data_IF_832878168791
#
_entry.id   IF_832878168791
#
_cell.length_a   1.000
_cell.length_b   1.000
_cell.length_c   1.000
_cell.angle_alpha   90.00
_cell.angle_beta   90.00
_cell.angle_gamma   90.00
#
_symmetry.space_group_name_H-M   'P 1'
#
loop_
_entity.id
_entity.type
_entity.pdbx_description
1 polymer ?
#
# COMPACT_ATOMS: atom_id res chain seq x y z
N UNK A 1 19.69 13.59 -0.66
CA UNK A 1 20.40 14.29 -1.75
C UNK A 1 19.43 13.48 -2.79
N UNK A 2 18.92 14.43 -3.77
CA UNK A 2 17.58 14.48 -4.71
C UNK A 2 18.28 14.17 -5.83
N UNK A 3 18.12 13.16 -6.83
CA UNK A 3 18.82 13.37 -7.48
C UNK A 3 17.48 12.65 -8.75
N UNK A 4 17.97 12.91 -10.43
CA UNK A 4 16.94 12.25 -11.41
C UNK A 4 18.27 11.28 -11.89
N UNK A 5 17.42 10.42 -12.44
CA UNK A 5 18.81 9.08 -13.25
C UNK A 5 17.60 8.30 -14.34
N UNK A 6 18.35 8.27 -15.35
CA UNK A 6 17.85 6.99 -16.24
C UNK A 6 18.15 5.54 -15.60
N UNK A 7 16.75 4.73 -15.75
CA UNK A 7 16.59 3.02 -14.90
C UNK A 7 15.62 2.85 -15.56
N UNK A 8 15.83 1.21 -16.73
CA UNK A 8 15.08 0.72 -17.12
C UNK A 8 14.27 1.38 -18.14
N UNK A 9 14.60 2.60 -18.58
CA UNK A 9 14.34 3.37 -20.34
C UNK A 9 13.08 4.18 -19.40
N UNK A 10 13.12 4.46 -18.28
CA UNK A 10 12.54 5.39 -17.71
C UNK A 10 13.34 6.63 -16.88
N UNK A 11 13.02 7.55 -16.81
CA UNK A 11 13.62 8.96 -15.87
C UNK A 11 12.73 8.45 -14.61
N UNK A 12 13.47 8.53 -13.31
CA UNK A 12 13.48 8.16 -12.32
C UNK A 12 13.98 8.90 -11.22
N UNK A 13 13.66 9.47 -9.86
CA UNK A 13 14.07 9.99 -8.93
C UNK A 13 14.59 9.35 -7.80
N UNK A 14 15.48 9.34 -7.84
CA UNK A 14 16.49 9.18 -6.39
C UNK A 14 16.65 9.76 -5.22
N UNK A 15 15.83 9.30 -4.12
CA UNK A 15 16.38 9.98 -2.65
C UNK A 15 17.68 9.39 -1.92
N UNK A 16 18.64 9.86 -1.54
CA UNK A 16 19.61 9.52 -0.58
C UNK A 16 19.48 10.40 1.26
N UNK A 17 19.40 9.42 2.09
CA UNK A 17 18.96 9.81 3.46
C UNK A 17 19.90 8.88 4.09
N UNK A 18 21.00 9.19 4.96
CA UNK A 18 21.94 8.33 5.31
C UNK A 18 21.92 7.00 4.72
N UNK A 19 21.83 6.29 5.67
CA UNK A 19 22.17 4.64 4.72
C UNK A 19 21.14 4.29 3.70
N UNK A 20 20.27 4.65 3.43
CA UNK A 20 18.90 4.18 2.92
C UNK A 20 18.79 4.80 1.47
N UNK A 21 18.51 4.20 0.39
CA UNK A 21 18.36 4.71 -1.32
C UNK A 21 16.91 4.33 -1.25
N UNK A 22 15.98 5.53 -2.08
CA UNK A 22 14.73 5.67 -2.30
C UNK A 22 14.93 5.86 -3.56
N UNK A 23 14.29 4.64 -4.15
CA UNK A 23 14.10 4.83 -5.92
C UNK A 23 12.33 4.99 -6.25
N UNK A 24 11.96 6.22 -6.67
CA UNK A 24 10.63 6.67 -7.25
C UNK A 24 10.49 7.01 -8.81
N UNK A 25 9.49 6.36 -9.19
CA UNK A 25 8.61 6.84 -10.18
C UNK A 25 7.61 8.01 -10.21
N UNK A 26 8.00 9.22 -9.47
CA UNK A 26 6.32 10.50 -9.27
C UNK A 26 5.66 10.25 -10.30
N UNK A 27 5.74 10.43 -11.19
CA UNK A 27 5.05 10.47 -12.40
C UNK A 27 4.03 9.58 -12.80
N UNK A 28 4.39 8.23 -12.64
CA UNK A 28 3.72 6.80 -12.98
C UNK A 28 3.59 6.18 -11.44
N UNK A 29 1.80 6.49 -10.89
CA UNK A 29 1.61 6.14 -9.74
C UNK A 29 1.88 6.40 -8.36
N UNK A 30 2.99 7.37 -8.32
CA UNK A 30 3.59 7.83 -7.29
C UNK A 30 4.45 6.78 -6.71
N UNK A 31 5.01 6.03 -7.97
CA UNK A 31 5.71 4.69 -7.25
C UNK A 31 6.50 4.75 -6.43
N UNK A 32 6.78 4.37 -5.23
CA UNK A 32 7.95 3.69 -4.57
C UNK A 32 8.34 2.58 -5.40
N UNK A 33 9.39 2.51 -6.17
CA UNK A 33 10.03 1.55 -6.46
C UNK A 33 11.15 0.25 -5.80
N UNK A 34 11.64 1.02 -5.23
CA UNK A 34 12.76 0.31 -3.74
C UNK A 34 13.47 1.07 -2.64
N UNK A 35 13.36 0.40 -2.27
CA UNK A 35 14.58 1.06 -1.10
C UNK A 35 15.26 0.30 -0.70
N UNK A 36 16.55 0.71 -0.53
CA UNK A 36 18.05 -0.07 -0.41
C UNK A 36 18.47 0.79 0.89
N UNK A 37 19.34 -0.49 1.84
CA UNK A 37 20.31 0.20 2.68
C UNK A 37 21.77 -0.04 1.66
N UNK A 38 22.81 0.79 2.88
CA UNK A 38 23.92 0.27 3.07
C UNK A 38 24.13 -0.34 4.05
N UNK A 39 24.98 -1.71 4.29
CA UNK A 39 25.14 -2.10 5.47
C UNK A 39 26.46 -1.65 6.35
N UNK A 40 26.78 -1.67 7.35
CA UNK A 40 28.28 -1.13 8.15
C UNK A 40 29.24 -2.31 7.36
N UNK A 41 29.36 -3.27 6.72
CA UNK A 41 30.39 -4.16 5.84
C UNK A 41 29.90 -3.53 4.40
N UNK A 42 29.50 -2.61 3.99
CA UNK A 42 29.77 -1.63 2.56
C UNK A 42 28.44 -2.54 1.48
N UNK A 43 27.73 -3.63 2.18
CA UNK A 43 26.98 -4.63 1.39
C UNK A 43 25.71 -3.41 1.03
N UNK A 44 25.04 -4.10 0.17
CA UNK A 44 23.45 -3.35 0.18
C UNK A 44 22.34 -4.45 -0.24
N UNK A 45 21.49 -3.82 1.17
CA UNK A 45 20.00 -4.80 0.96
C UNK A 45 19.01 -3.87 0.42
N UNK A 46 18.46 -4.81 -0.34
CA UNK A 46 17.19 -4.24 -0.15
C UNK A 46 16.22 -4.87 0.34
N UNK A 47 15.37 -3.89 0.72
CA UNK A 47 14.10 -3.97 1.56
C UNK A 47 12.86 -3.85 0.75
N UNK A 48 12.65 -3.10 -0.30
CA UNK A 48 11.01 -3.11 -1.13
C UNK A 48 11.53 -4.26 -2.40
N UNK A 49 11.29 -5.02 -2.56
CA UNK A 49 11.62 -5.71 -3.79
C UNK A 49 10.78 -4.74 -5.21
N UNK A 50 11.75 -5.17 -6.12
CA UNK A 50 11.41 -4.14 -7.14
C UNK A 50 11.68 -5.67 -8.74
N UNK A 51 11.28 -6.11 -10.01
CA UNK A 51 12.04 -6.85 -10.49
C UNK A 51 12.95 -6.25 -11.39
N UNK A 52 13.87 -7.08 -11.73
CA UNK A 52 14.83 -7.15 -12.78
C UNK A 52 14.27 -6.51 -14.06
N UNK A 53 13.12 -6.46 -14.55
CA UNK A 53 12.40 -5.62 -15.91
C UNK A 53 11.18 -5.46 -15.64
N UNK A 54 10.41 -4.35 -15.32
CA UNK A 54 9.50 -3.94 -15.42
C UNK A 54 8.25 -3.20 -16.33
N UNK A 55 7.67 -3.73 -17.17
CA UNK A 55 7.13 -3.32 -17.67
C UNK A 55 5.87 -2.40 -17.53
N UNK A 56 6.07 -0.78 -18.34
CA UNK A 56 5.42 -0.04 -18.02
C UNK A 56 4.31 0.45 -17.92
N UNK A 57 4.42 -0.11 -19.54
CA UNK A 57 2.86 0.21 -20.25
C UNK A 57 1.13 -1.12 -19.67
N UNK A 58 2.12 -1.87 -18.48
CA UNK A 58 0.81 -2.11 -17.53
C UNK A 58 1.54 -2.53 -16.13
N UNK A 59 1.60 -1.04 -16.40
CA UNK A 59 1.97 -0.55 -14.57
C UNK A 59 1.70 -1.24 -13.52
N UNK A 60 0.00 -1.37 -13.54
CA UNK A 60 -0.49 -2.21 -12.79
C UNK A 60 -0.33 -3.56 -12.47
N UNK A 61 0.69 -4.03 -13.27
CA UNK A 61 0.87 -5.67 -13.38
C UNK A 61 2.31 -6.20 -12.77
N UNK A 62 2.76 -5.07 -12.46
CA UNK A 62 4.25 -4.71 -12.42
C UNK A 62 4.40 -5.03 -10.21
N UNK A 63 5.00 -6.14 -9.84
CA UNK A 63 4.88 -6.99 -8.98
C UNK A 63 6.07 -6.02 -8.10
N UNK A 64 6.16 -5.32 -7.07
CA UNK A 64 7.72 -4.68 -6.63
C UNK A 64 6.85 -3.32 -5.78
N UNK A 65 7.96 -2.68 -5.27
CA UNK A 65 7.36 -0.98 -4.65
C UNK A 65 6.32 -1.24 -3.91
N UNK A 66 5.65 -0.01 -3.71
CA UNK A 66 4.48 0.25 -3.24
C UNK A 66 3.35 0.95 -4.05
N UNK A 67 2.55 0.22 -4.18
CA UNK A 67 1.61 0.47 -5.58
C UNK A 67 0.76 1.73 -4.16
N UNK A 68 0.35 2.70 -4.53
CA UNK A 68 -0.76 3.13 -3.98
C UNK A 68 -1.95 2.60 -4.61
N UNK A 69 -3.03 2.01 -3.58
CA UNK A 69 -4.08 1.70 -4.13
C UNK A 69 -5.40 3.02 -3.75
N UNK A 70 -5.94 3.48 -4.67
CA UNK A 70 -7.20 4.55 -4.34
C UNK A 70 -8.26 4.64 -5.66
N UNK A 71 -9.96 4.34 -5.42
CA UNK A 71 -10.00 5.11 -4.63
C UNK A 71 -10.26 3.94 -3.38
N UNK A 72 -10.40 2.97 -3.80
CA UNK A 72 -10.53 1.53 -3.10
C UNK A 72 -9.38 0.72 -3.06
N UNK A 73 -9.23 -0.57 -1.85
CA UNK A 73 -8.10 -1.47 -1.75
C UNK A 73 -8.86 -2.88 -2.22
N UNK A 74 -8.31 -3.46 -2.93
CA UNK A 74 -8.38 -5.04 -3.31
C UNK A 74 -9.14 -4.80 -4.33
N UNK A 75 -10.14 -6.09 -4.64
CA UNK A 75 -11.13 -6.02 -5.19
C UNK A 75 -12.36 -5.33 -5.02
N UNK A 76 -13.37 -5.05 -5.70
CA UNK A 76 -14.70 -4.03 -5.43
C UNK A 76 -15.94 -5.29 -6.06
N UNK A 77 -17.13 -5.26 -4.99
CA UNK A 77 -17.87 -5.99 -5.68
C UNK A 77 -19.47 -5.10 -5.57
N UNK A 78 -20.36 -5.34 -7.06
CA UNK A 78 -21.91 -4.47 -6.66
C UNK A 78 -22.57 -5.99 -6.91
N UNK A 79 -23.35 -5.78 -5.51
CA UNK A 79 -24.55 -7.04 -5.37
C UNK A 79 -23.70 -8.55 -5.95
N UNK A 80 -22.37 -8.69 -5.26
CA UNK A 80 -21.61 -9.83 -6.01
C UNK A 80 -20.94 -10.34 -7.15
N UNK A 81 -21.20 -8.89 -7.91
CA UNK A 81 -20.39 -9.16 -9.45
C UNK A 81 -19.12 -8.08 -9.51
N UNK A 82 -18.15 -9.01 -9.53
CA UNK A 82 -16.57 -8.20 -9.40
C UNK A 82 -16.53 -7.55 -10.69
N UNK A 83 -15.31 -6.08 -10.25
CA UNK A 83 -15.38 -5.51 -10.60
C UNK A 83 -16.19 -3.96 -11.02
N UNK A 84 -17.24 -4.34 -9.90
CA UNK A 84 -18.24 -2.89 -10.45
C UNK A 84 -18.14 -2.75 -8.41
N UNK A 85 -18.42 -1.11 -8.02
CA UNK A 85 -18.04 -0.64 -6.60
C UNK A 85 -20.00 -0.03 -6.53
N UNK A 86 -20.17 -0.12 -5.78
CA UNK A 86 -21.86 0.50 -5.28
C UNK A 86 -21.58 2.26 -4.96
N UNK A 87 -21.90 3.34 -6.50
CA UNK A 87 -21.73 4.34 -6.52
C UNK A 87 -23.00 4.81 -5.58
N UNK A 88 -23.15 6.28 -5.45
CA UNK A 88 -24.36 6.89 -4.62
C UNK A 88 -24.95 7.24 -6.21
N UNK A 89 -24.58 7.11 -7.28
CA UNK A 89 -25.75 7.15 -8.84
C UNK A 89 -25.52 5.88 -8.98
N UNK A 90 -25.27 4.99 -8.20
CA UNK A 90 -25.65 3.41 -8.96
C UNK A 90 -24.17 2.43 -9.23
N UNK A 91 -24.28 1.91 -9.66
CA UNK A 91 -23.31 0.79 -10.49
C UNK A 91 -22.42 1.48 -11.27
N UNK A 92 -21.11 0.92 -10.93
CA UNK A 92 -20.48 1.85 -11.72
C UNK A 92 -18.86 0.68 -11.76
N UNK A 93 -18.10 0.66 -13.00
CA UNK A 93 -16.76 -0.51 -12.92
C UNK A 93 -15.64 -0.19 -11.75
N UNK A 94 -15.04 -0.74 -11.36
CA UNK A 94 -13.42 -0.36 -10.34
C UNK A 94 -13.01 -1.59 -10.67
N UNK A 95 -11.77 -1.12 -11.20
CA UNK A 95 -10.75 -1.82 -11.07
C UNK A 95 -9.82 -2.33 -9.70
N UNK A 96 -9.18 -3.62 -9.80
CA UNK A 96 -8.61 -4.24 -8.62
C UNK A 96 -7.86 -3.33 -8.22
N UNK A 97 -8.17 -2.49 -6.38
CA UNK A 97 -6.69 -1.71 -6.10
C UNK A 97 -7.37 -0.40 -7.14
N UNK A 98 -8.41 0.31 -7.48
CA UNK A 98 -8.81 1.30 -8.43
C UNK A 98 -7.88 1.94 -9.33
N UNK A 99 -7.31 3.30 -9.53
CA UNK A 99 -6.95 3.62 -10.44
C UNK A 99 -5.65 4.35 -10.30
N UNK A 100 -5.49 4.54 -9.40
CA UNK A 100 -3.83 5.71 -9.14
C UNK A 100 -2.97 4.22 -9.12
N UNK A 101 -2.71 3.08 -8.80
CA UNK A 101 -1.63 2.45 -9.19
C UNK A 101 -0.96 2.12 -10.00
N UNK A 102 -1.69 2.63 -11.35
CA UNK A 102 -1.25 2.93 -12.54
C UNK A 102 -1.53 4.45 -13.54
N UNK A 103 -1.75 5.36 -13.01
CA UNK A 103 -2.26 6.40 -13.13
C UNK A 103 -1.31 7.03 -13.16
N UNK A 104 -1.29 8.21 -14.17
CA UNK A 104 -0.44 9.50 -14.31
C UNK A 104 -0.76 10.67 -12.85
N UNK A 105 0.16 11.01 -13.07
CA UNK A 105 0.61 11.90 -11.66
C UNK A 105 1.22 13.01 -11.86
N UNK A 106 1.09 14.48 -11.16
CA UNK A 106 2.06 15.48 -11.47
C UNK A 106 2.81 15.41 -10.08
N UNK A 107 4.31 16.24 -10.42
CA UNK A 107 4.86 16.14 -8.98
C UNK A 107 4.93 17.60 -8.99
N UNK A 108 4.09 17.79 -7.71
CA UNK A 108 3.76 18.94 -7.31
C UNK A 108 4.99 19.52 -6.47
N UNK A 109 5.66 18.61 -6.08
CA UNK A 109 7.15 19.76 -5.15
C UNK A 109 8.09 18.52 -4.92
N UNK A 110 9.62 18.46 -5.12
CA UNK A 110 10.79 17.65 -4.66
C UNK A 110 11.67 18.12 -3.79
N UNK A 111 11.29 18.08 -3.07
CA UNK A 111 12.17 18.55 -1.68
C UNK A 111 13.34 17.21 -1.19
N UNK A 112 14.51 17.95 -0.61
CA UNK A 112 15.60 17.25 0.21
C UNK A 112 15.11 15.80 0.69
N UNK A 113 14.23 15.89 1.21
CA UNK A 113 13.66 14.41 2.02
C UNK A 113 12.52 14.17 1.38
N UNK A 114 11.90 14.07 0.23
CA UNK A 114 10.91 13.72 -0.17
C UNK A 114 10.05 14.38 -1.52
N UNK A 115 8.67 14.13 -1.67
CA UNK A 115 7.95 14.79 -2.78
C UNK A 115 6.63 15.12 -2.27
N UNK A 116 5.89 15.49 -3.08
CA UNK A 116 4.54 15.68 -3.27
C UNK A 116 4.14 15.32 -4.41
N UNK A 117 3.07 14.41 -4.76
CA UNK A 117 2.52 14.32 -6.17
C UNK A 117 0.80 14.14 -6.20
N UNK A 118 0.36 14.98 -7.03
CA UNK A 118 -1.53 14.76 -6.94
C UNK A 118 -1.37 14.14 -8.43
N UNK A 119 -2.41 13.34 -8.41
CA UNK A 119 -3.00 12.14 -8.94
C UNK A 119 -3.66 13.01 -10.51
N UNK A 120 -3.60 12.69 -11.49
CA UNK A 120 -4.28 12.76 -12.65
C UNK A 120 -5.28 12.06 -13.23
N UNK A 121 -6.20 11.89 -12.79
CA UNK A 121 -7.34 11.14 -13.38
C UNK A 121 -7.42 11.22 -14.76
N UNK A 122 -7.65 9.85 -15.18
CA UNK A 122 -7.95 9.75 -16.89
C UNK A 122 -9.50 9.76 -17.28
N UNK A 123 -9.88 9.73 -18.56
CA UNK A 123 -11.23 9.95 -18.24
C UNK A 123 -12.10 8.97 -18.24
N UNK A 124 -11.51 7.53 -18.06
CA UNK A 124 -11.94 5.91 -17.28
C UNK A 124 -12.36 6.70 -15.96
N UNK A 125 -11.04 7.16 -14.74
CA UNK A 125 -10.94 7.16 -13.74
C UNK A 125 -12.17 8.44 -13.59
N UNK A 126 -12.23 9.48 -14.28
CA UNK A 126 -13.11 10.40 -13.92
C UNK A 126 -15.00 9.71 -13.88
N UNK A 127 -14.81 8.91 -15.22
CA UNK A 127 -16.36 8.61 -15.48
C UNK A 127 -16.85 7.54 -14.64
N UNK A 128 -15.95 7.04 -13.68
CA UNK A 128 -16.18 5.46 -13.23
C UNK A 128 -16.25 5.93 -11.19
N UNK A 129 -15.56 6.85 -11.28
CA UNK A 129 -15.39 7.61 -10.05
C UNK A 129 -15.68 9.52 -10.15
N UNK A 130 -17.02 9.73 -10.26
CA UNK A 130 -17.32 11.14 -10.85
C UNK A 130 -17.38 12.14 -9.59
N UNK A 131 -16.36 12.15 -9.17
CA UNK A 131 -16.17 13.56 -8.35
C UNK A 131 -15.28 15.03 -8.38
N UNK A 132 -15.30 16.14 -8.00
CA UNK A 132 -14.11 16.79 -7.75
C UNK A 132 -13.34 16.55 -6.54
N UNK A 133 -12.22 16.68 -6.85
CA UNK A 133 -11.21 16.19 -5.90
C UNK A 133 -9.88 16.52 -6.18
N UNK A 134 -9.08 16.47 -5.11
CA UNK A 134 -7.75 15.96 -5.18
C UNK A 134 -7.18 15.02 -4.69
N UNK A 135 -6.37 14.21 -5.27
CA UNK A 135 -5.78 13.35 -4.69
C UNK A 135 -4.28 13.67 -4.36
N UNK A 136 -3.41 13.49 -3.74
CA UNK A 136 -1.80 13.50 -3.19
C UNK A 136 -1.65 12.30 -2.30
N UNK A 137 -0.36 12.82 -2.89
CA UNK A 137 0.75 11.19 -2.09
C UNK A 137 1.68 11.90 -1.67
N UNK A 138 2.10 11.85 -0.29
CA UNK A 138 3.34 13.29 -0.04
C UNK A 138 4.34 11.94 0.73
N UNK A 139 5.44 11.70 0.49
CA UNK A 139 6.53 10.72 0.79
C UNK A 139 7.84 11.69 1.53
N UNK A 140 8.48 11.27 2.68
CA UNK A 140 8.67 11.54 3.51
C UNK A 140 10.09 10.26 4.07
N UNK A 141 11.28 10.65 3.27
CA UNK A 141 11.87 9.99 3.76
C UNK A 141 13.36 10.18 4.69
N UNK A 142 13.47 9.04 5.44
CA UNK A 142 14.54 8.96 6.73
C UNK A 142 15.53 8.58 6.61
N UNK A 143 16.55 8.51 7.55
CA UNK A 143 17.55 7.86 7.74
C UNK A 143 17.23 5.83 7.31
N UNK A 144 16.08 5.78 8.05
CA UNK A 144 15.67 4.04 8.65
C UNK A 144 14.33 3.72 8.44
N UNK A 145 13.64 4.97 7.75
CA UNK A 145 12.49 5.10 7.82
C UNK A 145 12.10 5.86 6.50
N UNK A 146 10.57 5.38 6.17
CA UNK A 146 9.75 6.21 4.91
C UNK A 146 8.80 6.90 6.33
N UNK A 147 7.67 7.78 5.76
CA UNK A 147 6.23 7.78 6.03
C UNK A 147 5.94 8.53 4.45
N UNK A 148 4.66 8.07 4.36
CA UNK A 148 3.57 8.05 3.05
C UNK A 148 2.11 8.60 3.32
N UNK A 149 2.12 9.55 3.57
CA UNK A 149 0.50 10.26 3.32
C UNK A 149 -0.30 10.08 2.03
N UNK A 150 -1.73 9.49 2.52
CA UNK A 150 -2.54 9.74 1.30
C UNK A 150 -3.46 10.94 1.87
N UNK A 151 -3.85 11.90 0.93
CA UNK A 151 -4.73 13.17 1.40
C UNK A 151 -5.61 13.10 0.19
N UNK A 152 -7.36 13.21 0.26
CA UNK A 152 -7.99 13.16 -0.36
C UNK A 152 -9.11 14.36 0.26
N UNK A 153 -8.86 15.50 -0.81
CA UNK A 153 -9.59 17.07 -0.63
C UNK A 153 -10.69 16.84 -1.79
N UNK A 154 -11.66 16.90 -0.70
CA UNK A 154 -13.21 17.24 -1.66
C UNK A 154 -13.25 18.42 -2.01
N UNK A 155 -13.12 18.74 -3.01
CA UNK A 155 -13.77 20.46 -3.91
C UNK A 155 -14.96 20.34 -4.49
N UNK A 156 -15.54 19.38 -4.54
CA UNK A 156 -16.97 19.37 -4.69
C UNK A 156 -18.27 19.32 -3.58
N UNK A 157 -19.66 19.32 -3.76
CA UNK A 157 -20.51 19.72 -3.12
C UNK A 157 -21.10 18.52 -2.57
N UNK A 158 -20.91 17.31 -2.76
CA UNK A 158 -21.20 15.90 -2.52
C UNK A 158 -20.06 15.81 -1.43
N UNK A 159 -20.45 14.29 -1.00
CA UNK A 159 -19.63 13.84 0.22
C UNK A 159 -19.10 12.34 -0.60
N UNK A 160 -17.57 12.34 -1.00
CA UNK A 160 -16.72 11.40 -1.51
C UNK A 160 -16.28 10.21 -0.45
N UNK A 161 -16.91 8.96 -0.95
CA UNK A 161 -16.67 7.45 -0.66
C UNK A 161 -14.89 7.08 -0.38
N UNK A 162 -14.20 7.19 0.23
CA UNK A 162 -12.72 6.35 -0.24
C UNK A 162 -12.47 5.21 0.88
N UNK A 163 -11.43 4.23 0.18
CA UNK A 163 -11.02 3.70 1.34
C UNK A 163 -9.46 3.00 0.55
N UNK A 164 -8.75 3.79 0.64
CA UNK A 164 -7.78 3.55 0.00
C UNK A 164 -6.27 2.82 0.62
N UNK A 165 -4.94 2.83 0.22
CA UNK A 165 -4.04 1.77 0.98
C UNK A 165 -2.77 1.88 0.51
N UNK A 166 -2.30 0.87 0.63
CA UNK A 166 -0.69 0.63 0.55
C UNK A 166 -0.59 -0.81 -0.09
N UNK A 167 0.52 -1.45 -1.09
CA UNK A 167 0.90 -2.46 -1.52
C UNK A 167 2.27 -2.67 -1.13
N UNK A 168 2.97 -2.37 -0.43
CA UNK A 168 4.41 -2.82 -0.01
C UNK A 168 5.07 -4.00 -0.64
N UNK A 169 6.04 -4.43 -1.62
CA UNK A 169 6.54 -6.09 -1.62
C UNK A 169 7.86 -5.78 -0.90
N UNK A 170 7.98 -6.29 0.43
CA UNK A 170 9.17 -6.53 1.23
C UNK A 170 9.79 -7.26 0.45
N UNK A 171 11.26 -7.35 0.33
CA UNK A 171 12.02 -8.36 0.05
C UNK A 171 11.94 -9.50 1.35
N UNK A 172 12.06 -10.82 0.92
CA UNK A 172 12.06 -11.59 1.91
C UNK A 172 12.50 -12.98 1.39
N UNK A 173 13.41 -13.64 2.00
CA UNK A 173 13.72 -13.45 2.69
C UNK A 173 15.34 -12.13 2.69
N UNK A 174 15.46 -11.93 3.73
CA UNK A 174 16.89 -10.71 4.08
C UNK A 174 17.96 -11.38 4.23
N UNK A 175 18.55 -12.53 4.67
CA UNK A 175 19.55 -12.96 4.63
C UNK A 175 19.89 -14.01 3.68
N UNK A 176 20.80 -14.58 2.74
CA UNK A 176 20.91 -16.00 1.93
C UNK A 176 20.33 -16.95 2.42
N UNK A 177 21.06 -17.06 3.30
CA UNK A 177 21.14 -18.41 4.62
C UNK A 177 20.06 -19.00 5.29
N UNK A 178 18.99 -17.64 5.12
CA UNK A 178 17.44 -17.78 5.66
C UNK A 178 16.75 -18.19 4.49
N UNK A 179 15.64 -19.05 5.07
CA UNK A 179 14.59 -19.26 4.64
C UNK A 179 13.19 -18.53 5.04
N UNK A 180 11.95 -18.16 4.00
CA UNK A 180 11.04 -17.36 4.09
C UNK A 180 10.41 -18.16 5.73
N UNK A 181 10.74 -19.50 6.17
CA UNK A 181 10.15 -20.23 7.08
C UNK A 181 10.14 -19.94 8.66
N UNK A 182 12.20 -18.66 8.31
CA UNK A 182 13.06 -18.23 9.22
C UNK A 182 12.26 -16.78 9.83
N UNK A 183 11.19 -16.25 9.19
CA UNK A 183 10.87 -14.95 9.36
C UNK A 183 9.16 -15.20 9.94
N UNK A 184 9.38 -13.89 11.21
CA UNK A 184 7.40 -14.27 11.88
C UNK A 184 7.10 -12.19 11.94
N UNK A 185 5.79 -12.28 11.80
CA UNK A 185 5.09 -11.22 11.53
C UNK A 185 4.51 -11.44 13.26
N UNK A 186 4.37 -9.83 13.54
CA UNK A 186 3.88 -9.81 14.70
C UNK A 186 2.71 -9.42 14.67
N UNK A 187 1.46 -9.38 15.16
CA UNK A 187 0.25 -8.53 14.92
C UNK A 187 0.11 -8.08 16.52
N UNK A 188 -0.84 -6.94 16.53
CA UNK A 188 -1.50 -6.54 17.49
C UNK A 188 -2.53 -7.76 17.62
N UNK A 189 -3.73 -8.11 19.10
CA UNK A 189 -4.81 -8.77 19.33
C UNK A 189 -5.69 -8.11 17.62
N UNK A 190 -6.19 -8.88 17.11
CA UNK A 190 -6.88 -8.89 15.88
C UNK A 190 -8.07 -9.65 15.27
N UNK A 191 -8.87 -9.79 14.74
CA UNK A 191 -9.47 -10.71 13.65
C UNK A 191 -9.11 -10.67 12.36
N UNK A 192 -8.83 -12.24 11.66
CA UNK A 192 -8.55 -12.82 10.52
C UNK A 192 -10.00 -12.81 9.52
N UNK A 193 -9.84 -12.29 8.08
CA UNK A 193 -10.66 -12.41 7.20
C UNK A 193 -10.49 -13.31 5.82
N UNK A 194 -10.88 -13.55 4.77
CA UNK A 194 -10.71 -14.06 3.10
C UNK A 194 -12.21 -13.01 2.83
N UNK A 195 -11.51 -13.15 1.85
CA UNK A 195 -13.04 -12.70 0.67
C UNK A 195 -13.05 -13.93 0.20
N UNK A 196 -14.21 -13.98 -0.13
CA UNK A 196 -15.28 -15.05 -0.64
C UNK A 196 -15.26 -14.71 -2.80
N UNK A 197 -15.37 -15.37 -3.62
CA UNK A 197 -15.79 -15.03 -4.70
C UNK A 197 -16.53 -14.16 -4.75
N UNK A 198 -17.76 -13.73 -3.90
CA UNK A 198 -18.63 -13.05 -4.36
C UNK A 198 -18.50 -11.61 -3.44
N UNK A 199 -17.06 -11.25 -3.00
CA UNK A 199 -17.16 -10.32 -1.94
C UNK A 199 -17.04 -9.90 -0.80
N UNK A 200 -17.65 -11.02 0.12
CA UNK A 200 -18.39 -10.93 1.40
C UNK A 200 -16.94 -11.69 1.91
N UNK A 201 -16.69 -10.98 3.48
CA UNK A 201 -15.75 -11.78 4.48
C UNK A 201 -16.28 -12.57 5.24
N UNK A 202 -15.33 -13.87 5.25
CA UNK A 202 -15.39 -14.72 5.59
C UNK A 202 -14.36 -14.64 6.94
N UNK A 203 -14.81 -14.55 7.83
CA UNK A 203 -14.08 -14.93 9.09
C UNK A 203 -12.89 -16.70 9.40
N UNK A 204 -11.67 -16.13 9.70
CA UNK A 204 -10.28 -16.75 9.39
C UNK A 204 -10.43 -16.91 11.26
N UNK A 205 -10.88 -17.80 11.64
CA UNK A 205 -10.64 -18.31 13.16
C UNK A 205 -8.69 -18.58 13.19
N UNK A 206 -8.27 -19.21 12.55
CA UNK A 206 -6.70 -19.61 12.40
C UNK A 206 -5.73 -18.36 13.21
N UNK A 207 -6.37 -17.03 12.84
CA UNK A 207 -5.56 -16.08 12.50
C UNK A 207 -4.84 -16.11 14.52
N UNK A 208 -3.55 -15.90 14.74
CA UNK A 208 -2.74 -15.84 15.63
C UNK A 208 -1.94 -14.35 15.85
N UNK A 209 -1.39 -14.28 16.57
CA UNK A 209 -0.72 -12.83 16.95
C UNK A 209 0.84 -13.18 16.23
N UNK A 210 1.72 -13.94 16.48
CA UNK A 210 2.80 -14.04 15.60
C UNK A 210 2.62 -14.97 15.09
N UNK A 211 2.64 -14.78 13.60
CA UNK A 211 2.15 -15.77 11.98
C UNK A 211 3.95 -15.80 11.93
N UNK A 212 3.94 -17.22 10.95
CA UNK A 212 5.50 -17.40 10.46
C UNK A 212 5.05 -17.26 8.88
N UNK A 213 5.73 -16.35 7.97
CA UNK A 213 5.88 -16.51 6.78
C UNK A 213 5.84 -17.78 5.85
N UNK A 214 5.85 -18.80 6.06
CA UNK A 214 6.32 -20.05 5.43
C UNK A 214 5.09 -20.89 5.73
N UNK A 215 4.50 -20.21 6.42
CA UNK A 215 2.94 -21.05 6.58
C UNK A 215 1.74 -20.32 5.65
N UNK A 216 1.23 -21.19 4.61
CA UNK A 216 0.54 -20.90 3.76
C UNK A 216 -1.10 -19.65 3.90
N UNK A 217 -1.20 -20.36 5.27
CA UNK A 217 -2.52 -19.93 5.97
C UNK A 217 -2.86 -17.98 6.18
N UNK A 218 -1.28 -17.57 6.22
CA UNK A 218 -1.29 -16.19 6.03
C UNK A 218 -1.46 -15.89 4.70
N UNK A 219 -1.06 -16.47 3.79
CA UNK A 219 -1.15 -15.38 2.28
C UNK A 219 -2.64 -15.49 2.07
N UNK A 220 -3.53 -14.11 1.34
CA UNK A 220 -3.87 -13.47 1.28
C UNK A 220 -5.45 -13.31 2.05
N UNK A 221 -4.65 -13.23 3.63
CA UNK A 221 -5.40 -12.91 4.40
C UNK A 221 -5.50 -11.42 4.81
N UNK A 222 -6.60 -11.11 5.47
CA UNK A 222 -7.20 -9.64 5.78
C UNK A 222 -7.04 -9.72 7.21
N UNK A 223 -6.48 -9.31 8.26
CA UNK A 223 -6.41 -8.30 9.31
C UNK A 223 -6.94 -7.78 9.36
N UNK A 224 -7.93 -7.32 10.50
CA UNK A 224 -9.06 -6.31 10.92
C UNK A 224 -9.13 -6.15 12.33
N UNK A 225 -9.88 -5.20 12.61
CA UNK A 225 -10.22 -5.02 14.34
C UNK A 225 -9.16 -4.91 15.38
N UNK A 226 -7.89 -4.59 14.59
CA UNK A 226 -6.49 -4.42 15.06
C UNK A 226 -6.54 -3.42 16.27
N UNK A 227 -6.20 -4.16 17.46
CA UNK A 227 -5.80 -3.07 18.86
C UNK A 227 -5.13 -2.42 18.61
N UNK A 228 -4.17 -2.21 17.91
CA UNK A 228 -3.39 -0.87 17.24
C UNK A 228 -2.94 -0.91 16.15
N UNK A 229 -2.59 0.20 15.55
CA UNK A 229 -2.81 0.17 14.28
C UNK A 229 -1.03 -0.19 13.51
N UNK A 230 -0.64 -1.02 13.96
CA UNK A 230 0.53 -1.18 13.65
C UNK A 230 1.37 -3.04 13.44
N UNK A 231 1.96 -3.22 12.82
CA UNK A 231 2.56 -4.70 12.80
C UNK A 231 4.18 -4.82 12.63
N UNK A 232 4.77 -5.79 12.79
CA UNK A 232 6.40 -5.86 13.41
C UNK A 232 6.63 -6.83 12.62
N UNK A 233 7.74 -7.00 12.06
CA UNK A 233 8.69 -8.40 11.77
C UNK A 233 9.70 -8.54 11.03
N UNK A 234 10.62 -9.63 10.87
CA UNK A 234 11.47 -10.01 11.16
C UNK A 234 12.03 -11.56 10.64
N UNK A 235 13.26 -11.69 11.17
CA UNK A 235 14.04 -13.06 11.62
C UNK A 235 13.38 -13.22 13.08
N UNK A 236 12.89 -14.65 12.79
CA UNK A 236 12.00 -15.47 14.16
C UNK A 236 13.33 -15.42 15.48
N UNK A 237 13.04 -14.18 16.81
CA UNK A 237 14.26 -14.40 17.39
C UNK A 237 15.47 -13.46 17.06
N UNK A 238 15.41 -12.99 15.88
CA UNK A 238 16.52 -11.78 15.70
C UNK A 238 16.17 -10.36 16.10
N UNK A 239 17.41 -9.79 15.88
CA UNK A 239 17.40 -8.13 16.76
C UNK A 239 16.74 -7.42 15.16
N UNK A 240 17.14 -7.77 14.19
CA UNK A 240 16.65 -6.67 13.04
C UNK A 240 15.24 -6.74 12.84
N UNK A 241 13.92 -5.55 12.25
CA UNK A 241 13.00 -5.87 12.26
C UNK A 241 12.01 -5.11 10.95
N UNK A 242 11.41 -5.07 10.65
CA UNK A 242 10.72 -3.96 9.68
C UNK A 242 9.02 -3.69 10.46
N UNK A 243 9.10 -2.58 10.90
CA UNK A 243 7.87 -1.95 11.69
C UNK A 243 7.08 -0.98 11.06
N UNK A 244 5.84 -1.24 10.34
CA UNK A 244 4.32 -0.62 9.97
C UNK A 244 3.72 -0.18 11.16
N UNK A 245 3.45 1.09 10.91
CA UNK A 245 2.46 2.14 11.67
C UNK A 245 2.16 2.96 11.08
N UNK A 246 0.46 3.25 11.33
CA UNK A 246 -0.78 4.01 10.27
C UNK A 246 -1.73 4.65 11.31
N UNK A 247 -2.08 5.52 10.45
CA UNK A 247 -3.42 6.41 11.20
C UNK A 247 -3.89 7.41 10.12
N UNK A 248 -4.95 7.39 10.65
CA UNK A 248 -6.13 8.26 9.74
C UNK A 248 -5.99 9.90 10.35
N UNK A 249 -6.88 11.13 10.01
CA UNK A 249 -6.80 12.26 10.61
C UNK A 249 -8.15 12.06 10.92
N UNK A 250 -9.08 11.00 11.22
CA UNK A 250 -9.96 10.47 12.03
C UNK A 250 -9.87 9.81 12.84
N UNK A 251 -8.35 9.58 13.65
CA UNK A 251 -8.09 8.81 14.35
C UNK A 251 -8.56 7.27 13.91
N UNK A 252 -8.52 6.25 14.89
CA UNK A 252 -8.07 4.76 14.74
C UNK A 252 -9.32 4.41 14.04
N UNK A 253 -9.74 4.06 12.57
CA UNK A 253 -11.04 3.19 12.46
C UNK A 253 -11.14 2.18 13.17
N UNK A 254 -12.35 1.53 13.35
CA UNK A 254 -12.28 0.22 13.65
C UNK A 254 -12.27 -1.12 12.84
N UNK A 255 -12.05 -0.55 11.78
CA UNK A 255 -12.19 -1.30 10.65
C UNK A 255 -10.64 -1.04 9.72
N UNK A 256 -9.53 -0.72 9.64
CA UNK A 256 -8.62 -0.97 9.57
C UNK A 256 -7.93 -1.85 8.60
N UNK A 257 -7.35 -1.63 8.01
CA UNK A 257 -7.05 -3.46 7.62
C UNK A 257 -5.57 -3.52 7.59
N UNK A 258 -5.13 -4.93 7.86
CA UNK A 258 -3.67 -5.12 7.01
C UNK A 258 -3.64 -6.41 6.51
N UNK A 259 -3.30 -6.59 4.80
CA UNK A 259 -3.28 -7.70 4.38
C UNK A 259 -1.78 -8.26 4.16
N UNK A 260 -1.96 -9.60 4.06
CA UNK A 260 -0.56 -10.56 4.06
C UNK A 260 -0.54 -11.29 2.99
N UNK A 261 0.08 -10.93 1.98
CA UNK A 261 -0.07 -12.01 0.67
C UNK A 261 1.22 -11.98 -0.17
N UNK A 262 1.83 -13.03 -0.88
CA UNK A 262 2.79 -13.28 -1.95
C UNK A 262 1.67 -13.87 -3.18
N UNK A 263 3.01 -13.97 -4.54
CA UNK A 263 2.23 -14.39 -5.42
C UNK A 263 2.05 -15.85 -5.71
N UNK A 264 3.59 -16.49 -5.29
CA UNK A 264 4.03 -17.62 -5.23
C UNK A 264 4.47 -18.26 -3.89
N UNK A 265 4.75 -19.29 -3.50
CA UNK A 265 5.77 -19.62 -2.78
C UNK A 265 6.92 -19.46 -2.54
N UNK A 266 7.89 -19.42 -4.08
CA UNK A 266 9.17 -19.00 -4.13
C UNK A 266 9.27 -17.70 -4.63
N UNK A 267 8.24 -16.75 -4.15
CA UNK A 267 8.77 -15.50 -4.54
C UNK A 267 9.29 -14.41 -3.82
N UNK A 268 10.30 -13.77 -4.37
CA UNK A 268 11.20 -13.11 -3.60
C UNK A 268 10.83 -11.95 -2.58
N UNK A 269 9.28 -12.11 -2.46
CA UNK A 269 8.48 -11.25 -2.04
C UNK A 269 7.44 -11.71 -1.00
N UNK A 270 7.39 -10.60 0.38
CA UNK A 270 6.55 -10.84 1.41
C UNK A 270 4.97 -9.09 0.72
N UNK A 271 4.09 -8.98 0.65
CA UNK A 271 3.43 -8.14 0.80
C UNK A 271 2.84 -8.18 1.95
N UNK A 272 3.39 -6.81 2.37
CA UNK A 272 2.13 -6.03 3.98
C UNK A 272 1.90 -5.00 3.86
N UNK A 273 0.20 -4.86 3.87
CA UNK A 273 -0.75 -3.93 2.95
C UNK A 273 -1.10 -3.22 3.88
N UNK A 274 -1.11 -2.18 4.43
CA UNK A 274 -1.38 -1.56 5.55
C UNK A 274 -2.86 -0.48 4.62
N UNK A 275 -4.02 -0.66 5.42
CA UNK A 275 -5.11 -0.46 4.35
C UNK A 275 -6.36 0.44 5.39
N UNK A 276 -6.64 1.24 4.66
CA UNK A 276 -7.98 2.13 5.50
C UNK A 276 -9.24 1.10 6.07
N UNK A 277 -9.28 -0.06 4.78
CA UNK A 277 -10.32 -0.58 5.28
C UNK A 277 -10.03 -2.07 4.74
N UNK A 278 -11.38 -2.55 4.99
CA UNK A 278 -11.36 -4.45 4.20
C UNK A 278 -11.74 -4.42 3.03
N UNK A 279 -11.50 -5.34 1.74
CA UNK A 279 -11.66 -5.51 0.91
C UNK A 279 -13.29 -4.96 0.35
N UNK A 280 -13.99 -4.27 -0.78
CA UNK A 280 -14.98 -4.10 -1.04
C UNK A 280 -15.83 -3.27 0.35
N UNK A 281 -15.42 -2.68 0.76
CA UNK A 281 -15.94 -1.11 1.80
C UNK A 281 -16.61 -0.68 1.02
N UNK A 282 -16.75 -0.14 0.06
CA UNK A 282 -18.14 0.54 -0.63
C UNK A 282 -19.29 -0.31 -0.50
N UNK A 283 -18.94 -1.63 -0.61
CA UNK A 283 -20.66 -2.47 -0.67
C UNK A 283 -20.90 -2.61 0.95
N UNK A 284 -19.66 -2.76 1.71
CA UNK A 284 -20.12 -3.09 2.73
C UNK A 284 -19.82 -2.17 4.09
N UNK A 285 -19.75 -1.28 3.67
CA UNK A 285 -19.45 0.24 4.71
C UNK A 285 -18.63 -0.13 5.52
N UNK A 286 -17.91 -1.20 5.58
CA UNK A 286 -16.56 -1.61 6.57
C UNK A 286 -15.24 -0.71 6.37
N UNK A 287 -15.13 0.16 7.19
CA UNK A 287 -13.76 0.73 6.79
C UNK A 287 -14.25 1.80 5.42
N UNK A 288 -15.20 2.08 4.92
CA UNK A 288 -15.60 3.15 4.08
C UNK A 288 -15.74 4.85 4.84
N UNK A 289 -14.90 5.63 4.62
CA UNK A 289 -14.69 6.65 4.76
C UNK A 289 -15.24 7.83 3.65
N UNK A 290 -15.83 8.78 4.08
CA UNK A 290 -16.97 9.96 4.04
C UNK A 290 -16.08 11.02 4.04
N UNK A 291 -15.71 12.07 2.61
CA UNK A 291 -14.76 13.52 2.95
C UNK A 291 -16.15 14.33 2.47
N UNK A 292 -16.23 15.14 3.79
CA UNK A 292 -17.57 15.96 3.62
C UNK A 292 -16.66 17.24 2.19
N UNK A 293 -17.68 17.72 1.83
CA UNK A 293 -17.35 19.22 0.82
C UNK A 293 -16.67 20.22 1.38
N UNK A 294 -15.63 20.59 0.83
CA UNK A 294 -14.58 21.20 1.02
C UNK A 294 -14.16 21.09 1.97
N UNK A 295 -13.69 19.92 2.59
CA UNK A 295 -12.75 19.13 4.06
C UNK A 295 -11.91 18.37 3.18
N UNK A 296 -10.84 18.02 3.77
CA UNK A 296 -9.83 16.85 3.29
C UNK A 296 -9.76 16.11 4.61
N UNK A 297 -9.33 14.55 4.11
CA UNK A 297 -8.78 13.40 4.81
C UNK A 297 -7.72 12.85 4.44
N UNK A 298 -7.06 12.36 5.51
CA UNK A 298 -5.94 11.91 5.07
C UNK A 298 -5.36 10.35 5.87
N UNK A 299 -4.45 9.46 5.38
CA UNK A 299 -4.10 8.65 5.40
C UNK A 299 -2.46 8.41 5.88
N UNK A 300 -2.07 8.24 6.79
CA UNK A 300 -0.51 8.32 6.99
C UNK A 300 0.01 6.88 7.38
N UNK A 301 0.86 5.76 6.83
CA UNK A 301 1.84 5.52 7.04
C UNK A 301 3.39 5.08 7.20
N UNK A 302 3.68 5.12 8.06
CA UNK A 302 5.14 4.94 8.59
C UNK A 302 5.96 3.17 8.52
N UNK A 303 7.26 3.16 7.60
CA UNK A 303 7.95 1.69 7.59
C UNK A 303 9.54 2.10 8.46
N UNK A 304 10.11 1.73 9.15
CA UNK A 304 10.60 1.81 9.82
C UNK A 304 11.64 0.79 10.09
N UNK A 305 12.79 0.90 9.83
CA UNK A 305 13.72 -0.33 10.31
C UNK A 305 14.57 -0.15 11.49
N UNK A 306 14.88 -1.37 12.09
CA UNK A 306 15.65 -1.57 13.59
C UNK A 306 15.70 -2.80 13.40
#
# INVERSE_FOLDING_TARGET
MHTEIAHQSEQIHRWQRGPSTFWVHPEKGARLMRWDIEMADGSVREILHWPDQADWSQAGKIRGGNPILFPFSARSFFKGELGYWKSPQGKRPMPNHGYARQGAFQLENAAADGFIARFLPDTEAQANYPFDYNFFVDYRFHDLALEVTLTLENTGTEQIPWSAGHHFYFNLPWHADLERSHYEIHLPKCKGFRQDTRGNLLEDKTVQQVENFGNDAINDRIHTKLKRPDAKFGPAGGEEWIQLSWEDSHGPAAWHALTTWTDQHDSLFYCVEPWMGPPNAAETEKGLHWVAPNTSQSYRVRVELG
#
